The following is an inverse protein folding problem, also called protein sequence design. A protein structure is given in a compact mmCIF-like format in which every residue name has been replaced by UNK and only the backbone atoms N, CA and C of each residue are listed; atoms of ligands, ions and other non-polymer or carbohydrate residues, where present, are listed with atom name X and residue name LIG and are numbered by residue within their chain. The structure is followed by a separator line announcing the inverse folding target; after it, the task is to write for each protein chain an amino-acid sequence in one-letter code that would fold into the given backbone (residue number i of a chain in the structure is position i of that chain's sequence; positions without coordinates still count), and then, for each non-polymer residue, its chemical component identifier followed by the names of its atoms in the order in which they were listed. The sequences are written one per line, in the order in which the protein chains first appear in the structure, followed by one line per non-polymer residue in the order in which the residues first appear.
data_IF_628086195933
#
_entry.id   IF_628086195933
#
_cell.length_a   1.000
_cell.length_b   1.000
_cell.length_c   1.000
_cell.angle_alpha   90.00
_cell.angle_beta   90.00
_cell.angle_gamma   90.00
#
_symmetry.space_group_name_H-M   'P 1'
#
loop_
_entity.id
_entity.type
_entity.pdbx_description
1 polymer ?
#
# COMPACT_ATOMS: atom_id res chain seq x y z
N UNK A 1 40.41 -4.47 -35.95
CA UNK A 1 39.34 -3.81 -36.24
C UNK A 1 37.84 -4.51 -35.12
N UNK A 2 37.97 -6.19 -35.13
CA UNK A 2 37.09 -7.09 -34.45
C UNK A 2 37.03 -6.53 -32.84
N UNK A 3 38.75 -6.44 -32.37
CA UNK A 3 39.24 -6.95 -31.13
C UNK A 3 39.52 -5.41 -30.27
N UNK A 4 38.99 -4.07 -31.18
CA UNK A 4 38.79 -2.89 -30.28
C UNK A 4 37.17 -2.57 -29.73
N UNK A 5 36.68 -3.34 -30.47
CA UNK A 5 34.89 -3.19 -30.50
C UNK A 5 34.41 -4.61 -28.91
N UNK A 6 35.20 -5.28 -28.66
CA UNK A 6 34.76 -6.21 -27.79
C UNK A 6 34.68 -5.47 -26.39
N UNK A 7 35.10 -4.75 -25.84
CA UNK A 7 34.69 -4.08 -24.47
C UNK A 7 33.26 -3.24 -24.78
N UNK A 8 33.05 -2.37 -25.59
CA UNK A 8 31.69 -1.78 -25.72
C UNK A 8 30.93 -3.02 -25.81
N UNK A 9 30.78 -3.96 -26.88
CA UNK A 9 29.83 -4.94 -26.63
C UNK A 9 29.92 -5.24 -25.33
N UNK A 10 30.73 -5.77 -24.67
CA UNK A 10 30.62 -6.46 -23.01
C UNK A 10 30.04 -5.70 -22.75
N UNK A 11 29.69 -3.59 -22.95
CA UNK A 11 29.45 -2.88 -22.00
C UNK A 11 27.61 -2.72 -22.34
N UNK A 12 27.78 -2.85 -23.40
CA UNK A 12 26.07 -3.00 -23.62
C UNK A 12 25.47 -4.33 -23.39
N UNK A 13 26.26 -5.50 -23.43
CA UNK A 13 25.44 -6.31 -22.83
C UNK A 13 25.02 -5.99 -20.99
N UNK A 14 26.27 -6.16 -20.48
CA UNK A 14 26.06 -5.75 -19.04
C UNK A 14 25.41 -4.64 -18.98
N UNK A 15 24.93 -3.46 -19.43
CA UNK A 15 23.58 -2.38 -19.58
C UNK A 15 22.42 -2.96 -19.91
N UNK A 16 22.32 -3.93 -20.79
CA UNK A 16 21.13 -4.29 -21.14
C UNK A 16 20.66 -5.75 -20.31
N UNK A 17 21.30 -6.29 -19.30
CA UNK A 17 20.82 -7.02 -18.49
C UNK A 17 20.76 -6.11 -17.05
N UNK A 18 21.12 -5.06 -16.75
CA UNK A 18 20.91 -4.11 -16.27
C UNK A 18 19.69 -2.83 -16.15
N UNK A 19 19.37 -2.58 -17.74
CA UNK A 19 18.22 -2.24 -18.01
C UNK A 19 16.87 -3.39 -17.88
N UNK A 20 17.15 -4.67 -17.90
CA UNK A 20 15.70 -5.49 -17.67
C UNK A 20 15.81 -5.52 -16.22
N UNK A 21 16.60 -6.00 -15.57
CA UNK A 21 16.52 -5.98 -14.24
C UNK A 21 15.85 -4.93 -13.58
N UNK A 22 16.24 -2.96 -13.67
CA UNK A 22 15.35 -2.16 -13.71
C UNK A 22 13.66 -2.17 -13.91
N UNK A 23 13.73 -2.72 -15.18
CA UNK A 23 12.32 -2.93 -15.98
C UNK A 23 11.44 -3.64 -15.06
N UNK A 24 11.87 -4.55 -14.35
CA UNK A 24 11.02 -5.51 -13.46
C UNK A 24 11.28 -5.16 -12.22
N UNK A 25 11.87 -4.41 -11.64
CA UNK A 25 11.36 -3.79 -10.18
C UNK A 25 10.43 -2.68 -10.49
N UNK A 26 10.94 -2.23 -11.09
CA UNK A 26 9.48 -0.68 -11.99
C UNK A 26 8.21 -1.59 -11.89
N UNK A 27 8.13 -2.96 -12.55
CA UNK A 27 6.44 -3.29 -12.83
C UNK A 27 6.64 -4.02 -11.23
N UNK A 28 7.09 -4.59 -10.87
CA UNK A 28 6.68 -5.28 -9.59
C UNK A 28 6.19 -4.07 -8.17
N UNK A 29 7.01 -2.02 -8.27
CA UNK A 29 6.76 -1.49 -7.54
C UNK A 29 5.13 -0.76 -7.94
N UNK A 30 4.91 -1.15 -9.18
CA UNK A 30 3.66 -0.15 -9.23
C UNK A 30 2.40 -1.43 -9.13
N UNK A 31 2.88 -2.35 -9.48
CA UNK A 31 2.13 -3.62 -8.97
C UNK A 31 1.42 -3.34 -7.86
N UNK A 32 2.32 -3.64 -6.30
CA UNK A 32 2.08 -3.25 -5.46
C UNK A 32 1.32 -2.19 -4.93
N UNK A 33 1.69 -0.67 -5.62
CA UNK A 33 0.92 0.24 -5.60
C UNK A 33 -0.56 -0.05 -6.02
N UNK A 34 -0.58 -0.38 -6.78
CA UNK A 34 -2.37 -0.71 -7.22
C UNK A 34 -2.85 -1.70 -6.53
N UNK A 35 -2.12 -2.89 -6.01
CA UNK A 35 -2.31 -3.63 -4.80
C UNK A 35 -3.20 -2.42 -3.39
N UNK A 36 -2.12 -2.06 -3.26
CA UNK A 36 -2.57 -1.63 -1.78
C UNK A 36 -3.17 -0.16 -2.07
N UNK A 37 -3.10 0.70 -3.21
CA UNK A 37 -4.49 1.14 -3.84
C UNK A 37 -5.79 0.73 -3.32
N UNK A 38 -5.63 -0.19 -4.07
CA UNK A 38 -6.91 -0.76 -3.85
C UNK A 38 -7.92 -1.63 -3.03
N UNK A 39 -6.82 -1.86 -2.23
CA UNK A 39 -7.37 -2.73 -0.97
C UNK A 39 -7.31 -1.64 0.53
N UNK A 40 -7.11 -0.13 -0.05
CA UNK A 40 -7.17 0.63 1.32
C UNK A 40 -8.73 1.34 0.73
N UNK A 41 -9.23 1.26 2.34
CA UNK A 41 -10.55 1.97 2.87
C UNK A 41 -10.50 3.03 1.98
N UNK A 42 -12.30 3.15 2.09
CA UNK A 42 -12.12 4.49 0.86
C UNK A 42 -12.75 5.82 2.34
N UNK A 43 -11.82 7.07 2.08
CA UNK A 43 -12.05 7.72 3.25
C UNK A 43 -13.41 8.33 3.62
N UNK A 44 -14.94 8.21 2.83
CA UNK A 44 -15.76 8.58 2.72
C UNK A 44 -16.68 7.28 3.88
N UNK A 45 -16.08 6.37 3.84
CA UNK A 45 -16.72 4.91 4.93
C UNK A 45 -15.89 4.90 6.12
N UNK A 46 -14.72 5.73 6.58
CA UNK A 46 -14.11 5.91 8.18
C UNK A 46 -15.13 7.21 8.01
N UNK A 47 -15.54 8.31 7.04
CA UNK A 47 -16.16 9.52 7.72
C UNK A 47 -17.52 8.87 8.14
N UNK A 48 -18.03 8.34 7.54
CA UNK A 48 -19.28 7.88 7.63
C UNK A 48 -19.67 7.46 9.13
N UNK A 49 -18.66 6.16 9.65
CA UNK A 49 -18.20 5.70 10.77
C UNK A 49 -18.26 6.56 11.81
N UNK A 50 -17.53 7.74 11.86
CA UNK A 50 -16.90 8.76 12.39
C UNK A 50 -17.85 9.55 12.73
N UNK A 51 -18.90 9.75 11.92
CA UNK A 51 -20.22 10.63 11.97
C UNK A 51 -21.46 9.76 12.96
N UNK A 52 -21.61 8.72 12.31
CA UNK A 52 -22.23 7.63 13.33
C UNK A 52 -21.82 7.68 14.90
N UNK A 53 -20.65 7.18 15.06
CA UNK A 53 -19.78 7.56 16.49
C UNK A 53 -20.30 8.87 17.14
N UNK A 54 -20.18 9.86 16.54
CA UNK A 54 -20.37 11.22 17.48
C UNK A 54 -22.12 11.27 18.13
N UNK A 55 -22.99 10.48 16.73
CA UNK A 55 -24.49 10.76 16.72
C UNK A 55 -24.87 9.91 18.05
N UNK A 56 -24.34 8.91 17.91
CA UNK A 56 -24.92 7.19 18.61
C UNK A 56 -24.02 8.15 20.13
N UNK A 57 -22.98 8.62 20.56
CA UNK A 57 -22.55 9.26 21.90
C UNK A 57 -23.48 10.21 22.09
N UNK A 58 -23.85 11.00 21.24
CA UNK A 58 -24.53 12.16 21.31
C UNK A 58 -26.22 11.88 21.72
N UNK A 59 -26.78 10.91 21.35
CA UNK A 59 -27.88 10.60 21.79
C UNK A 59 -27.92 9.58 22.98
N UNK A 60 -26.81 8.95 23.79
CA UNK A 60 -27.07 7.88 24.51
C UNK A 60 -27.02 8.45 26.36
N UNK A 61 -28.02 9.37 26.53
CA UNK A 61 -28.44 10.17 27.38
C UNK A 61 -28.77 8.41 28.94
N UNK A 62 -29.49 7.93 27.89
CA UNK A 62 -29.88 6.88 28.78
C UNK A 62 -28.78 5.54 28.59
N UNK A 63 -27.51 5.46 27.67
CA UNK A 63 -27.00 4.24 28.00
C UNK A 63 -27.44 3.36 26.88
N UNK A 64 -28.32 3.39 26.64
CA UNK A 64 -29.48 2.20 25.36
C UNK A 64 -28.09 2.27 24.23
N UNK A 65 -27.66 2.89 23.79
CA UNK A 65 -26.56 2.94 22.20
C UNK A 65 -25.36 2.38 22.70
N UNK A 66 -24.62 2.15 24.08
CA UNK A 66 -23.91 1.09 23.96
C UNK A 66 -22.99 0.36 23.69
N UNK A 67 -24.12 -1.00 23.18
CA UNK A 67 -23.97 -2.06 22.01
C UNK A 67 -23.17 -1.48 20.55
N UNK A 68 -23.81 -0.48 20.37
CA UNK A 68 -24.09 0.46 19.15
C UNK A 68 -23.01 0.94 18.71
N UNK A 69 -21.92 1.66 19.85
CA UNK A 69 -21.15 2.32 20.16
C UNK A 69 -19.66 1.68 19.86
N UNK A 70 -19.74 0.33 20.72
CA UNK A 70 -18.60 -0.64 20.92
C UNK A 70 -18.50 -1.63 19.56
N UNK A 71 -19.42 -1.52 18.78
CA UNK A 71 -20.03 -2.24 17.27
C UNK A 71 -19.29 -1.12 16.47
N UNK A 72 -19.51 0.12 16.61
CA UNK A 72 -18.84 0.84 15.25
C UNK A 72 -17.48 1.61 16.12
N UNK A 73 -16.77 1.47 17.12
CA UNK A 73 -15.94 1.10 17.22
C UNK A 73 -14.80 0.37 16.90
N UNK A 74 -15.75 -0.58 16.94
CA UNK A 74 -15.48 -2.16 16.74
C UNK A 74 -14.91 -2.24 15.05
N UNK A 75 -15.45 -1.93 13.61
CA UNK A 75 -15.75 -1.57 12.46
C UNK A 75 -14.48 -0.40 12.26
N UNK A 76 -14.30 0.19 13.12
CA UNK A 76 -12.80 1.53 12.75
C UNK A 76 -11.92 1.09 13.35
N UNK A 77 -11.81 -0.04 14.07
CA UNK A 77 -10.41 -0.73 14.15
C UNK A 77 -10.41 -1.62 12.88
N UNK A 78 -11.36 -2.62 12.74
CA UNK A 78 -11.11 -3.35 11.53
C UNK A 78 -10.53 -2.25 9.70
N UNK A 79 -11.25 -1.35 10.23
CA UNK A 79 -10.94 -0.32 8.69
C UNK A 79 -9.61 -0.53 9.14
N UNK A 80 -8.99 0.40 10.21
CA UNK A 80 -7.69 0.51 10.59
C UNK A 80 -6.51 -0.89 10.48
N UNK A 81 -7.18 -1.60 10.47
CA UNK A 81 -6.18 -3.29 10.40
C UNK A 81 -5.99 -3.50 9.18
N UNK A 82 -6.96 -3.36 8.14
CA UNK A 82 -7.19 -3.44 6.67
C UNK A 82 -5.85 -2.49 5.96
N UNK A 83 -6.00 -1.26 6.55
CA UNK A 83 -5.17 -0.02 5.89
C UNK A 83 -3.94 -0.58 6.43
N UNK A 84 -3.66 -1.08 7.80
CA UNK A 84 -2.26 -1.40 7.91
C UNK A 84 -2.02 -2.60 6.98
N UNK A 85 -2.74 -3.39 7.02
CA UNK A 85 -2.42 -4.85 5.90
C UNK A 85 -1.71 -4.57 4.58
N UNK A 86 -2.56 -3.32 4.26
CA UNK A 86 -2.54 -3.02 2.42
C UNK A 86 -0.96 -2.12 2.68
N UNK A 87 -0.62 -1.14 3.75
CA UNK A 87 0.77 -0.97 3.83
C UNK A 87 1.84 -1.61 3.75
N UNK A 88 1.43 -3.01 4.70
CA UNK A 88 2.21 -3.93 4.74
C UNK A 88 2.92 -4.63 3.34
N UNK A 89 1.78 -4.79 2.58
CA UNK A 89 1.88 -5.81 1.29
C UNK A 89 2.97 -4.66 0.38
N UNK A 90 2.16 -3.45 0.58
CA UNK A 90 2.98 -2.16 -0.30
C UNK A 90 4.47 -2.30 0.40
N UNK A 91 4.71 -2.25 1.02
CA UNK A 91 6.63 -2.45 1.91
C UNK A 91 6.83 -3.04 1.40
N UNK A 92 6.41 -4.62 0.92
CA UNK A 92 7.33 -6.12 0.98
C UNK A 92 7.36 -5.85 -0.13
N UNK A 93 6.53 -5.41 -1.47
CA UNK A 93 6.51 -5.42 -2.79
C UNK A 93 7.49 -4.03 -3.27
N UNK A 94 7.87 -3.18 -2.65
CA UNK A 94 9.13 -2.42 -2.51
C UNK A 94 10.20 -2.96 -3.23
N UNK A 95 11.07 -2.93 -4.77
CA UNK A 95 12.00 -2.83 -4.53
C UNK A 95 13.16 -2.15 -3.78
N UNK A 96 14.33 -3.20 -2.91
CA UNK A 96 15.36 -2.65 -2.13
C UNK A 96 16.36 -1.98 -2.81
N UNK A 97 16.05 -0.80 -3.49
CA UNK A 97 17.10 0.48 -3.86
C UNK A 97 18.42 0.24 -2.74
N UNK A 98 19.02 -0.44 -2.88
CA UNK A 98 20.50 -0.57 -2.02
C UNK A 98 21.43 1.12 -2.31
N UNK A 99 21.13 2.07 -1.57
CA UNK A 99 21.68 3.23 -1.87
C UNK A 99 23.06 2.62 -1.49
N UNK A 100 23.66 2.94 -3.03
CA UNK A 100 25.22 3.09 -2.63
C UNK A 100 25.79 4.09 -2.22
#
# INVERSE_FOLDING_TARGET
MASAAAPYLGWLGTSAVLAEGAAAQARAAATAFEAARSAMVHPAVVNANRVLMTTLVATNALGQNAPAIASTEFQYTEMWAQDVAAMLGYQSGRPRWRRH
#
